data_IF_503236200752
#
_entry.id   IF_503236200752
#
_cell.length_a   1.000
_cell.length_b   1.000
_cell.length_c   1.000
_cell.angle_alpha   90.00
_cell.angle_beta   90.00
_cell.angle_gamma   90.00
#
_symmetry.space_group_name_H-M   'P 1'
#
loop_
_entity.id
_entity.type
_entity.pdbx_description
1 polymer ?
#
# COMPACT_ATOMS: atom_id res chain seq x y z
N UNK A 1 -32.51 46.60 -38.91
CA UNK A 1 -31.59 46.41 -40.00
C UNK A 1 -30.77 45.38 -39.34
N UNK A 2 -30.41 44.23 -38.67
CA UNK A 2 -30.18 43.21 -39.39
C UNK A 2 -28.52 43.23 -39.40
N UNK A 3 -27.91 42.08 -38.67
CA UNK A 3 -27.01 41.13 -38.40
C UNK A 3 -26.58 40.09 -37.70
N UNK A 4 -27.43 39.01 -37.47
CA UNK A 4 -27.44 38.09 -37.14
C UNK A 4 -25.59 36.92 -37.25
N UNK A 5 -24.76 36.57 -35.75
CA UNK A 5 -23.98 35.49 -36.54
C UNK A 5 -24.55 34.28 -35.45
N UNK A 6 -24.79 33.44 -35.61
CA UNK A 6 -25.30 32.42 -35.13
C UNK A 6 -23.86 32.10 -35.02
N UNK A 7 -23.40 31.26 -33.16
CA UNK A 7 -22.97 30.69 -32.98
C UNK A 7 -23.21 29.01 -32.36
N UNK A 8 -22.65 28.04 -32.81
CA UNK A 8 -23.14 26.46 -33.46
C UNK A 8 -22.47 25.68 -32.23
N UNK A 9 -23.90 25.11 -31.83
CA UNK A 9 -23.66 24.14 -30.12
C UNK A 9 -23.26 22.97 -30.45
N UNK A 10 -22.11 22.00 -31.56
CA UNK A 10 -21.72 20.82 -31.33
C UNK A 10 -19.93 20.64 -31.48
N UNK A 11 -19.05 21.53 -30.49
CA UNK A 11 -17.79 20.93 -30.60
C UNK A 11 -18.20 19.71 -29.36
N UNK A 12 -16.98 18.56 -29.65
CA UNK A 12 -17.29 17.52 -28.33
C UNK A 12 -15.89 17.91 -27.72
N UNK A 13 -16.22 17.85 -26.43
CA UNK A 13 -14.93 17.53 -25.65
C UNK A 13 -14.14 16.99 -25.76
N UNK A 14 -12.93 17.33 -26.35
CA UNK A 14 -11.44 17.06 -26.53
C UNK A 14 -11.33 15.73 -25.34
N UNK A 15 -11.14 14.28 -25.95
CA UNK A 15 -10.81 13.35 -24.73
C UNK A 15 -9.56 14.20 -24.65
N UNK A 16 -8.98 13.60 -23.02
CA UNK A 16 -7.23 14.15 -22.92
C UNK A 16 -6.82 13.18 -24.01
N UNK A 17 -5.83 14.18 -24.38
CA UNK A 17 -4.67 13.49 -25.75
C UNK A 17 -3.42 12.71 -24.90
N UNK A 18 -4.01 11.38 -25.70
CA UNK A 18 -3.04 10.36 -25.70
C UNK A 18 -1.70 10.84 -25.35
N UNK A 19 -1.22 11.37 -25.51
CA UNK A 19 0.14 12.56 -25.20
C UNK A 19 0.52 12.62 -24.07
N UNK A 20 -0.99 13.52 -23.19
CA UNK A 20 -0.45 13.12 -21.53
C UNK A 20 -0.34 11.89 -20.75
N UNK A 21 -0.72 10.78 -21.11
CA UNK A 21 -0.84 9.28 -20.88
C UNK A 21 0.95 8.72 -21.20
N UNK A 22 1.23 9.26 -22.25
CA UNK A 22 2.69 9.02 -22.84
C UNK A 22 3.71 10.03 -21.75
N UNK A 23 3.54 11.28 -21.57
CA UNK A 23 4.21 12.17 -21.34
C UNK A 23 4.26 11.65 -19.54
N UNK A 24 3.05 11.36 -19.15
CA UNK A 24 3.01 10.45 -17.58
C UNK A 24 3.75 9.51 -17.82
N UNK A 25 3.58 8.44 -18.89
CA UNK A 25 4.51 7.24 -18.75
C UNK A 25 6.40 7.68 -18.86
N UNK A 26 6.62 8.35 -19.30
CA UNK A 26 7.84 9.26 -19.59
C UNK A 26 8.72 9.50 -18.22
N UNK A 27 7.96 9.86 -17.00
CA UNK A 27 8.35 10.23 -15.75
C UNK A 27 8.32 9.36 -14.85
N UNK A 28 9.50 7.87 -15.15
CA UNK A 28 9.32 6.86 -14.30
C UNK A 28 11.05 7.17 -14.30
N UNK A 29 11.73 7.72 -13.31
CA UNK A 29 13.05 7.71 -13.24
C UNK A 29 13.06 6.41 -12.51
N UNK A 30 14.21 5.55 -13.55
CA UNK A 30 14.70 4.50 -12.96
C UNK A 30 15.97 4.78 -13.37
N UNK A 31 16.91 5.00 -12.42
CA UNK A 31 18.42 5.22 -12.93
C UNK A 31 18.67 3.67 -12.97
N UNK A 32 19.58 3.21 -14.10
CA UNK A 32 20.12 2.49 -14.38
C UNK A 32 21.59 3.17 -15.10
N UNK A 33 22.87 2.58 -14.63
CA UNK A 33 24.08 3.24 -14.54
C UNK A 33 24.40 2.13 -15.45
N UNK A 34 24.64 1.99 -16.87
CA UNK A 34 25.38 1.52 -17.97
C UNK A 34 25.72 1.86 -19.56
N UNK A 35 26.50 1.86 -19.97
CA UNK A 35 27.44 2.17 -21.18
C UNK A 35 26.33 1.56 -22.04
N UNK A 36 26.49 2.64 -23.31
CA UNK A 36 25.63 2.54 -24.51
C UNK A 36 25.52 1.24 -24.97
N UNK A 37 24.11 1.62 -25.75
CA UNK A 37 23.68 2.07 -27.23
C UNK A 37 22.13 2.58 -27.66
N UNK A 38 22.17 3.82 -28.37
CA UNK A 38 21.27 4.09 -29.19
C UNK A 38 19.76 4.25 -28.62
N UNK A 39 19.34 4.75 -27.19
CA UNK A 39 18.49 4.97 -26.97
C UNK A 39 17.74 6.49 -27.12
N UNK A 40 16.45 6.29 -26.74
CA UNK A 40 15.92 7.74 -26.81
C UNK A 40 17.29 8.75 -26.10
N UNK A 41 17.12 10.23 -26.85
CA UNK A 41 18.13 10.95 -26.39
C UNK A 41 17.83 11.49 -24.33
N UNK A 42 18.24 11.01 -23.31
CA UNK A 42 18.47 11.09 -21.92
C UNK A 42 19.13 12.51 -22.22
N UNK A 43 18.38 13.56 -21.96
CA UNK A 43 18.39 14.80 -21.40
C UNK A 43 18.65 14.12 -19.97
N UNK A 44 20.57 14.72 -19.59
CA UNK A 44 21.08 14.24 -18.34
C UNK A 44 20.95 15.66 -17.90
N UNK A 45 20.08 16.15 -17.20
CA UNK A 45 20.27 17.58 -16.58
C UNK A 45 20.98 16.96 -15.27
N UNK A 46 22.01 18.09 -15.23
CA UNK A 46 22.79 17.65 -13.48
C UNK A 46 21.98 17.91 -12.26
N UNK A 47 21.08 19.17 -12.37
CA UNK A 47 19.73 19.37 -11.56
C UNK A 47 18.14 18.54 -11.45
N UNK A 48 18.69 17.62 -12.47
CA UNK A 48 17.01 17.01 -12.74
C UNK A 48 16.46 16.62 -11.11
N UNK A 49 17.12 15.99 -9.82
CA UNK A 49 16.76 16.33 -9.02
C UNK A 49 15.66 17.45 -8.66
N UNK A 50 16.60 18.16 -8.34
CA UNK A 50 15.89 19.47 -8.28
C UNK A 50 14.44 20.05 -8.72
N UNK A 51 14.90 20.30 -9.85
CA UNK A 51 13.41 20.16 -11.43
C UNK A 51 12.22 19.18 -10.82
N UNK A 52 12.63 18.01 -10.27
CA UNK A 52 11.50 17.10 -9.81
C UNK A 52 11.10 17.39 -8.61
N UNK A 53 11.47 18.11 -7.44
CA UNK A 53 11.00 18.17 -6.55
C UNK A 53 10.48 19.72 -6.22
N UNK A 54 10.77 20.50 -7.55
CA UNK A 54 10.49 21.96 -7.52
C UNK A 54 9.15 21.70 -8.43
N UNK A 55 8.79 21.18 -9.43
CA UNK A 55 7.58 20.35 -10.15
C UNK A 55 6.77 20.17 -8.98
N UNK A 56 7.12 18.84 -8.38
CA UNK A 56 6.21 18.58 -7.16
C UNK A 56 6.05 19.51 -5.99
N UNK A 57 6.72 19.94 -5.51
CA UNK A 57 6.09 21.36 -4.83
C UNK A 57 5.25 21.89 -5.44
N UNK A 58 5.30 22.32 -6.86
CA UNK A 58 4.08 23.38 -7.43
C UNK A 58 3.03 22.77 -7.70
N UNK A 59 2.85 20.83 -7.62
CA UNK A 59 1.60 20.38 -7.57
C UNK A 59 1.22 20.24 -6.50
N UNK A 60 1.44 20.02 -5.32
CA UNK A 60 1.09 19.79 -4.24
C UNK A 60 0.85 21.48 -3.24
N UNK A 61 1.00 22.47 -4.27
CA UNK A 61 0.31 24.02 -3.69
C UNK A 61 -1.17 24.02 -4.02
N UNK A 62 -1.07 23.08 -4.89
CA UNK A 62 -2.86 22.90 -5.35
C UNK A 62 -3.76 22.20 -3.73
N UNK A 63 -4.68 23.13 -2.96
CA UNK A 63 -5.17 22.52 -1.81
C UNK A 63 -6.62 21.71 -2.30
N UNK A 64 -6.72 21.86 -3.30
CA UNK A 64 -8.01 20.98 -4.11
C UNK A 64 -7.93 19.75 -4.46
N UNK A 65 -5.92 19.40 -4.98
CA UNK A 65 -5.52 18.34 -5.05
C UNK A 65 -6.20 17.46 -4.18
N UNK A 66 -6.55 15.72 -5.26
CA UNK A 66 -6.85 14.75 -4.39
C UNK A 66 -6.12 13.41 -4.77
N UNK A 67 -5.52 13.20 -4.26
CA UNK A 67 -4.65 11.98 -4.56
C UNK A 67 -5.45 10.42 -3.88
N UNK A 68 -5.51 9.47 -5.50
CA UNK A 68 -5.30 8.43 -5.26
C UNK A 68 -4.47 8.04 -4.29
N UNK A 69 -3.67 8.00 -4.59
CA UNK A 69 -2.12 7.28 -3.60
C UNK A 69 -1.08 8.53 -3.78
N UNK A 70 -0.43 8.52 -2.64
CA UNK A 70 1.04 9.18 -2.47
C UNK A 70 2.19 7.74 -2.45
N UNK A 71 3.13 8.21 -3.02
CA UNK A 71 4.39 6.88 -3.13
C UNK A 71 5.40 7.17 -2.97
N UNK A 72 6.53 6.93 -1.76
CA UNK A 72 8.26 7.47 -1.58
C UNK A 72 8.64 6.49 -1.71
N UNK A 73 9.58 6.09 -3.15
CA UNK A 73 10.13 4.90 -3.39
C UNK A 73 11.90 5.72 -3.16
N UNK A 74 12.26 5.30 -2.23
CA UNK A 74 14.12 5.07 -2.31
C UNK A 74 14.51 4.06 -2.76
N UNK A 75 15.72 4.46 -3.82
CA UNK A 75 16.12 2.78 -4.04
C UNK A 75 17.20 3.06 -3.54
N UNK A 76 18.40 3.66 -2.54
CA UNK A 76 19.33 3.77 -2.03
C UNK A 76 19.46 4.06 -0.53
N UNK A 77 19.79 2.24 -0.10
CA UNK A 77 19.54 2.79 1.54
C UNK A 77 19.85 3.52 2.42
N UNK A 78 21.66 4.45 2.14
CA UNK A 78 22.43 5.40 2.17
C UNK A 78 21.93 6.98 2.15
N UNK A 79 20.74 7.18 1.20
CA UNK A 79 20.24 8.26 0.75
C UNK A 79 18.83 8.07 1.62
N UNK A 80 18.09 7.22 2.12
CA UNK A 80 16.56 7.31 2.93
C UNK A 80 16.54 8.49 3.96
N UNK A 81 17.57 8.75 4.41
CA UNK A 81 17.11 10.36 5.82
C UNK A 81 17.67 11.31 5.22
N UNK A 82 17.88 11.68 3.75
CA UNK A 82 18.22 12.67 3.20
C UNK A 82 16.91 12.85 2.37
N UNK A 83 16.42 11.64 1.58
CA UNK A 83 15.27 11.43 0.91
C UNK A 83 14.22 11.50 1.35
N UNK A 84 14.05 11.61 2.96
CA UNK A 84 13.02 12.27 3.77
C UNK A 84 12.79 12.97 4.59
N UNK A 85 14.42 13.53 4.33
CA UNK A 85 14.10 14.57 5.24
C UNK A 85 13.61 16.22 4.06
N UNK A 86 14.25 15.66 2.73
CA UNK A 86 13.68 16.56 1.76
C UNK A 86 12.38 16.56 1.51
N UNK A 87 11.50 15.30 1.65
CA UNK A 87 10.08 15.23 1.53
C UNK A 87 9.31 15.64 2.75
N UNK A 88 9.86 15.42 3.63
CA UNK A 88 9.19 16.39 5.29
C UNK A 88 9.39 18.07 4.73
N UNK A 89 10.85 18.78 4.42
CA UNK A 89 10.86 19.82 4.27
C UNK A 89 9.90 20.22 3.32
N UNK A 90 9.54 19.77 1.99
CA UNK A 90 8.45 20.13 1.41
C UNK A 90 6.89 20.09 1.68
N UNK A 91 7.04 19.22 2.38
CA UNK A 91 5.24 19.14 3.11
C UNK A 91 5.55 20.54 4.02
N UNK A 92 5.95 20.59 4.70
CA UNK A 92 6.49 21.94 5.22
C UNK A 92 5.85 22.82 5.21
N UNK A 93 6.50 23.02 3.77
CA UNK A 93 5.91 24.40 2.84
C UNK A 93 4.66 24.78 2.77
N UNK A 94 3.83 23.52 2.53
CA UNK A 94 2.60 23.44 2.57
C UNK A 94 1.33 24.14 3.58
N UNK A 95 0.43 24.86 3.52
CA UNK A 95 -0.32 25.74 4.17
C UNK A 95 -1.35 25.09 4.24
N UNK A 96 -1.52 23.57 3.62
CA UNK A 96 -2.89 22.37 4.20
C UNK A 96 -2.19 21.28 3.89
N UNK A 97 -3.21 20.43 4.96
CA UNK A 97 -2.51 18.82 5.04
C UNK A 97 -3.45 18.36 3.04
N UNK A 98 -2.48 17.67 2.91
CA UNK A 98 -2.83 16.58 1.33
C UNK A 98 -3.79 15.45 1.40
N UNK A 99 -5.01 15.79 0.77
CA UNK A 99 -5.82 14.94 0.40
C UNK A 99 -5.19 13.74 -0.41
N UNK A 100 -5.00 12.18 0.63
CA UNK A 100 -4.31 11.16 0.27
C UNK A 100 -5.29 10.25 0.86
N UNK A 101 -5.50 8.90 0.03
CA UNK A 101 -5.99 7.95 0.46
C UNK A 101 -5.53 6.77 0.77
N UNK A 102 -4.18 6.89 -0.28
CA UNK A 102 -3.29 5.53 0.22
C UNK A 102 -1.80 6.09 0.13
N UNK A 103 -1.12 5.99 1.27
CA UNK A 103 0.61 5.95 1.04
C UNK A 103 1.07 4.95 0.86
N UNK A 104 2.04 4.76 0.31
CA UNK A 104 2.93 3.76 0.02
C UNK A 104 4.22 4.21 0.36
N UNK A 105 5.00 3.39 1.56
CA UNK A 105 6.12 3.60 1.72
C UNK A 105 7.26 2.29 1.34
N UNK A 106 8.42 2.21 0.39
CA UNK A 106 9.84 1.79 -0.06
C UNK A 106 10.82 2.07 0.76
N UNK A 107 10.90 0.87 1.66
CA UNK A 107 11.80 0.97 2.89
C UNK A 107 11.37 1.94 4.09
N UNK A 108 10.57 1.03 4.69
CA UNK A 108 9.73 1.34 5.61
C UNK A 108 11.11 1.49 6.90
N UNK A 109 11.26 2.41 7.66
CA UNK A 109 11.21 3.19 8.99
C UNK A 109 10.42 4.04 9.68
N UNK A 110 10.08 3.70 11.07
CA UNK A 110 9.21 5.01 11.55
C UNK A 110 9.34 6.22 11.24
N UNK A 111 10.82 7.09 11.52
CA UNK A 111 10.92 7.96 11.16
C UNK A 111 10.59 8.53 9.42
N UNK A 112 10.26 7.71 8.51
CA UNK A 112 9.94 7.67 7.14
C UNK A 112 8.41 8.00 7.35
N UNK A 113 7.41 7.28 8.52
CA UNK A 113 5.99 7.70 8.40
C UNK A 113 5.86 9.10 8.99
N UNK A 114 6.51 9.15 9.90
CA UNK A 114 6.92 10.77 10.57
C UNK A 114 7.29 11.84 10.05
N UNK A 115 7.46 11.52 8.58
CA UNK A 115 7.86 12.56 7.85
C UNK A 115 6.65 12.31 6.71
N UNK A 116 5.77 12.27 6.87
CA UNK A 116 4.19 12.61 5.78
C UNK A 116 3.16 12.33 6.59
N UNK A 117 3.17 11.38 7.13
CA UNK A 117 1.58 11.65 8.50
C UNK A 117 0.79 12.73 8.54
N UNK A 118 1.83 13.38 9.30
CA UNK A 118 1.51 14.27 9.86
C UNK A 118 0.33 15.47 9.02
N UNK A 119 1.25 15.47 7.63
CA UNK A 119 1.06 16.23 6.49
C UNK A 119 -0.19 15.78 5.78
N UNK A 120 -0.89 14.60 6.17
CA UNK A 120 -1.97 14.09 5.71
C UNK A 120 -3.36 14.06 6.10
N UNK A 121 -4.27 14.58 5.37
CA UNK A 121 -5.99 14.35 6.05
C UNK A 121 -6.12 13.47 6.77
N UNK A 122 -6.46 13.14 8.05
CA UNK A 122 -6.50 11.75 8.86
C UNK A 122 -7.86 11.29 8.52
N UNK A 123 -8.75 11.74 8.13
CA UNK A 123 -10.13 11.33 7.72
C UNK A 123 -10.69 10.80 6.01
N UNK A 124 -9.40 11.19 5.57
CA UNK A 124 -8.99 10.85 4.32
C UNK A 124 -8.01 9.42 3.94
N UNK A 125 -7.44 9.57 4.65
CA UNK A 125 -6.12 7.80 4.64
C UNK A 125 -7.12 7.06 4.85
N UNK A 126 -7.34 6.19 3.47
CA UNK A 126 -7.82 4.78 3.73
C UNK A 126 -6.84 3.66 3.97
N UNK A 127 -5.52 3.61 3.49
CA UNK A 127 -4.50 2.38 3.42
C UNK A 127 -3.17 3.20 3.69
N UNK A 128 -2.27 2.34 4.41
CA UNK A 128 -0.95 2.42 4.38
C UNK A 128 -0.50 1.02 4.41
N UNK A 129 0.89 1.39 3.09
CA UNK A 129 1.07 0.37 2.85
C UNK A 129 2.48 0.37 2.89
N UNK A 130 3.42 -0.90 3.67
CA UNK A 130 5.11 -1.02 4.13
C UNK A 130 5.62 -1.55 3.86
N UNK A 131 6.86 -1.63 3.29
CA UNK A 131 7.93 -2.16 2.38
C UNK A 131 8.84 -1.99 3.11
N UNK A 132 9.56 -3.10 3.33
CA UNK A 132 11.30 -3.53 4.30
C UNK A 132 12.14 -3.73 3.23
N UNK A 133 13.49 -3.35 3.36
CA UNK A 133 14.54 -3.18 2.59
C UNK A 133 15.00 -5.06 3.16
N UNK A 134 15.00 -5.87 2.24
CA UNK A 134 15.43 -6.77 2.70
C UNK A 134 16.99 -7.18 2.55
N UNK A 135 17.66 -6.38 2.26
CA UNK A 135 19.30 -5.88 2.31
C UNK A 135 19.43 -5.18 3.72
N UNK A 136 18.34 -4.76 4.75
CA UNK A 136 18.92 -4.38 5.85
C UNK A 136 19.41 -5.16 6.74
N UNK A 137 21.03 -5.11 7.33
CA UNK A 137 21.55 -6.02 8.08
C UNK A 137 20.39 -6.30 9.43
N UNK A 138 19.65 -4.91 10.05
CA UNK A 138 19.16 -4.83 11.23
C UNK A 138 17.52 -4.81 10.33
N UNK A 139 16.45 -5.71 10.99
CA UNK A 139 14.68 -5.86 10.92
C UNK A 139 14.00 -5.29 12.12
N UNK A 140 14.77 -4.90 13.44
CA UNK A 140 14.32 -4.46 14.24
C UNK A 140 13.50 -3.17 13.89
N UNK A 141 12.07 -2.84 14.22
CA UNK A 141 11.40 -1.51 14.23
C UNK A 141 11.20 -0.88 15.84
N UNK A 142 12.19 0.23 15.42
CA UNK A 142 12.13 0.72 16.75
C UNK A 142 10.51 1.24 17.41
N UNK A 143 10.67 0.65 18.28
CA UNK A 143 9.10 0.67 18.94
C UNK A 143 8.49 2.27 19.69
N UNK A 144 9.71 2.84 19.90
CA UNK A 144 10.20 4.73 20.26
C UNK A 144 9.07 5.11 19.24
N UNK A 145 9.43 5.39 18.10
CA UNK A 145 9.29 5.35 16.67
C UNK A 145 7.53 5.37 16.49
N UNK A 146 7.51 3.77 16.39
CA UNK A 146 6.19 3.52 16.62
C UNK A 146 5.30 3.96 17.32
N UNK A 147 5.65 3.87 18.94
CA UNK A 147 4.73 4.91 19.74
C UNK A 147 4.02 6.31 19.09
N UNK A 148 5.12 7.34 18.55
CA UNK A 148 4.73 8.74 18.18
C UNK A 148 4.05 8.28 16.95
N UNK A 149 4.34 7.31 16.04
CA UNK A 149 3.18 6.71 14.69
C UNK A 149 1.69 6.72 15.76
N UNK A 150 1.66 5.65 16.49
CA UNK A 150 0.20 5.48 16.46
C UNK A 150 -0.37 6.44 18.06
N UNK A 151 0.33 7.47 17.78
CA UNK A 151 -0.63 8.68 19.11
C UNK A 151 -0.95 9.34 16.75
N UNK A 152 -0.78 9.62 16.38
CA UNK A 152 -1.43 10.18 15.23
C UNK A 152 -2.53 9.97 14.61
N UNK A 153 -3.62 10.98 14.23
CA UNK A 153 -4.85 10.47 13.85
C UNK A 153 -5.00 9.77 12.45
N UNK A 154 -4.20 9.60 11.72
CA UNK A 154 -3.80 9.38 10.17
C UNK A 154 -3.65 7.72 10.33
N UNK A 155 -2.71 7.77 11.26
CA UNK A 155 -2.71 5.97 11.90
C UNK A 155 -3.66 5.43 12.22
N UNK A 156 -4.73 5.92 13.74
CA UNK A 156 -5.67 5.55 14.19
C UNK A 156 -6.78 5.40 13.27
N UNK A 157 -6.95 6.38 12.20
CA UNK A 157 -8.32 6.13 11.62
C UNK A 157 -8.32 5.98 9.94
N UNK A 158 -7.04 5.32 9.51
CA UNK A 158 -6.98 4.66 8.53
C UNK A 158 -6.95 3.25 8.39
N UNK A 159 -8.20 2.14 7.74
CA UNK A 159 -9.02 1.19 7.83
C UNK A 159 -7.72 0.01 7.20
N UNK A 160 -6.88 0.32 6.33
CA UNK A 160 -6.22 -1.14 5.70
C UNK A 160 -4.44 -0.52 6.17
N UNK A 161 -3.91 -1.78 6.52
CA UNK A 161 -2.15 -1.79 6.41
C UNK A 161 -2.09 -3.00 5.32
N UNK A 162 -1.26 -2.57 4.23
CA UNK A 162 -0.89 -3.52 3.74
C UNK A 162 0.88 -3.42 4.14
N UNK A 163 1.30 -4.88 4.59
CA UNK A 163 2.55 -4.74 4.90
C UNK A 163 3.17 -6.27 3.39
N UNK A 164 4.29 -5.21 3.18
CA UNK A 164 5.65 -6.45 2.11
C UNK A 164 6.72 -6.37 3.17
N UNK A 165 6.23 -6.97 4.28
CA UNK A 165 7.57 -7.07 5.46
C UNK A 165 6.51 -8.60 5.58
N UNK A 166 7.77 -9.49 6.47
CA UNK A 166 7.69 -10.96 7.38
C UNK A 166 6.93 -10.12 8.60
N UNK A 167 5.28 -10.61 8.44
CA UNK A 167 3.99 -10.72 9.73
C UNK A 167 5.35 -10.56 11.07
N UNK A 168 6.29 -11.28 11.59
CA UNK A 168 6.72 -11.63 12.43
C UNK A 168 7.89 -10.56 12.72
N UNK A 169 7.76 -9.98 11.99
CA UNK A 169 9.14 -8.14 12.04
C UNK A 169 8.49 -6.94 12.68
N UNK A 170 6.84 -7.62 11.83
CA UNK A 170 5.99 -5.91 12.73
C UNK A 170 5.29 -5.99 13.95
N UNK A 171 5.40 -4.92 14.61
CA UNK A 171 4.76 -5.07 15.64
C UNK A 171 3.38 -4.93 15.86
N UNK A 172 2.62 -6.06 15.54
CA UNK A 172 1.51 -6.36 15.32
C UNK A 172 0.23 -5.41 16.28
N UNK A 173 0.48 -5.64 17.85
CA UNK A 173 0.14 -4.24 18.48
C UNK A 173 -0.42 -3.44 18.17
N UNK A 174 0.36 -2.48 17.54
CA UNK A 174 -0.09 -1.35 16.69
C UNK A 174 -1.28 -1.54 15.79
N UNK A 175 -1.50 -2.35 15.14
CA UNK A 175 -2.37 -2.40 14.23
C UNK A 175 -3.55 -3.20 14.47
N UNK A 176 -3.87 -3.25 15.64
CA UNK A 176 -4.82 -3.82 15.96
C UNK A 176 -6.65 -3.05 15.87
N UNK A 177 -6.39 -2.26 15.34
CA UNK A 177 -7.29 -1.23 15.05
C UNK A 177 -7.63 -1.00 13.50
N UNK A 178 -6.83 -1.59 12.64
CA UNK A 178 -7.19 -1.64 11.00
C UNK A 178 -8.24 -2.99 11.40
N UNK A 179 -9.09 -2.44 10.14
CA UNK A 179 -10.44 -3.72 9.62
C UNK A 179 -9.66 -4.43 8.66
N UNK A 180 -9.12 -3.71 7.46
CA UNK A 180 -8.55 -4.98 6.35
C UNK A 180 -6.93 -5.01 6.52
N UNK A 181 -6.52 -6.46 6.17
CA UNK A 181 -4.96 -6.25 6.05
C UNK A 181 -4.64 -6.64 4.51
N UNK A 182 -3.49 -6.63 4.47
CA UNK A 182 -2.72 -6.71 3.10
C UNK A 182 -1.11 -7.66 3.68
N UNK A 183 -0.58 -8.90 4.05
CA UNK A 183 0.43 -9.57 3.97
C UNK A 183 1.05 -10.35 3.05
N UNK A 184 2.26 -9.61 2.22
CA UNK A 184 3.02 -10.96 1.31
C UNK A 184 3.98 -11.12 1.84
N UNK A 185 3.83 -12.52 2.25
CA UNK A 185 4.32 -13.86 3.12
C UNK A 185 5.14 -14.79 1.99
N UNK A 186 4.78 -14.11 0.85
CA UNK A 186 5.41 -15.37 -0.28
C UNK A 186 6.90 -15.53 -0.45
N UNK A 187 7.49 -15.59 0.31
CA UNK A 187 9.06 -16.05 0.59
C UNK A 187 9.20 -17.20 1.59
N UNK A 188 8.46 -16.59 2.51
CA UNK A 188 8.88 -17.20 4.12
C UNK A 188 7.12 -17.67 4.71
N UNK A 189 6.48 -18.05 3.76
CA UNK A 189 5.43 -18.83 4.62
C UNK A 189 5.14 -20.06 5.30
N UNK A 190 5.19 -20.19 6.64
CA UNK A 190 4.91 -21.80 7.15
C UNK A 190 3.86 -22.04 7.50
N UNK A 191 3.05 -23.39 8.56
CA UNK A 191 1.94 -23.57 9.02
C UNK A 191 1.80 -23.19 10.42
N UNK A 192 3.50 -22.68 11.06
CA UNK A 192 3.16 -22.22 12.16
C UNK A 192 2.64 -20.77 12.48
N UNK A 193 3.49 -19.98 11.17
CA UNK A 193 3.20 -18.25 10.98
C UNK A 193 2.39 -17.99 10.38
N UNK A 194 1.34 -18.92 9.40
CA UNK A 194 -0.45 -19.24 9.08
C UNK A 194 -1.36 -18.90 10.56
N UNK A 195 -0.96 -20.28 11.07
CA UNK A 195 -1.46 -20.25 12.83
C UNK A 195 -1.39 -19.12 13.53
N UNK A 196 -0.65 -18.25 13.80
CA UNK A 196 -0.13 -17.13 14.54
C UNK A 196 -1.25 -15.98 13.84
N UNK A 197 -0.29 -15.74 12.56
CA UNK A 197 -1.67 -14.35 11.35
C UNK A 197 -3.13 -15.04 11.85
N UNK A 198 -3.37 -16.35 11.83
CA UNK A 198 -4.93 -16.38 12.12
C UNK A 198 -5.73 -16.08 13.19
N UNK A 199 -4.63 -16.77 14.32
CA UNK A 199 -4.77 -16.15 15.98
C UNK A 199 -5.13 -14.80 16.20
N UNK A 200 -3.54 -13.75 15.47
CA UNK A 200 -4.19 -12.59 15.54
C UNK A 200 -5.20 -12.20 14.93
N UNK A 201 -5.74 -12.47 13.87
CA UNK A 201 -7.21 -11.94 13.14
C UNK A 201 -8.47 -12.46 14.26
N UNK A 202 -8.16 -13.14 14.49
CA UNK A 202 -8.91 -14.26 15.57
C UNK A 202 -9.42 -12.89 16.68
N UNK A 203 -8.36 -12.27 17.12
CA UNK A 203 -8.94 -11.30 18.10
C UNK A 203 -8.91 -9.85 17.74
N UNK A 204 -9.20 -9.42 16.70
CA UNK A 204 -9.74 -8.48 16.33
C UNK A 204 -11.10 -7.86 15.87
N UNK A 205 -11.61 -7.49 17.07
CA UNK A 205 -12.88 -7.08 16.97
C UNK A 205 -13.63 -6.48 15.43
N UNK A 206 -12.84 -5.28 14.71
CA UNK A 206 -13.30 -4.80 14.03
C UNK A 206 -12.62 -5.55 12.25
N UNK A 207 -12.07 -6.54 12.81
CA UNK A 207 -11.78 -7.35 11.72
C UNK A 207 -12.67 -7.21 9.87
N UNK A 208 -12.57 -7.27 9.13
CA UNK A 208 -13.56 -7.65 8.01
C UNK A 208 -12.51 -8.58 7.14
N UNK A 209 -11.73 -7.99 6.90
CA UNK A 209 -10.91 -9.08 5.34
C UNK A 209 -9.61 -9.23 5.83
N UNK A 210 -8.83 -9.92 5.38
CA UNK A 210 -7.30 -10.45 5.07
C UNK A 210 -6.85 -10.90 4.01
N UNK A 211 -6.07 -10.54 2.91
CA UNK A 211 -5.12 -10.96 1.82
C UNK A 211 -3.90 -11.13 2.49
N UNK A 212 -3.30 -12.57 1.95
CA UNK A 212 -2.19 -13.00 2.07
C UNK A 212 -1.80 -13.78 0.31
N UNK A 213 -0.60 -13.52 0.43
CA UNK A 213 0.31 -13.82 -0.80
C UNK A 213 1.15 -15.14 -0.01
N UNK A 214 1.18 -15.67 -0.76
CA UNK A 214 1.92 -17.23 0.00
C UNK A 214 2.58 -18.15 -1.37
N UNK A 215 3.47 -17.64 -1.88
CA UNK A 215 4.85 -18.70 -3.11
C UNK A 215 5.20 -19.53 -2.86
N UNK A 216 5.27 -19.88 -1.79
CA UNK A 216 5.77 -20.63 -0.96
C UNK A 216 5.03 -22.41 -1.24
N UNK A 217 5.96 -23.47 -1.59
CA UNK A 217 5.54 -24.25 -2.58
C UNK A 217 5.51 -25.77 -1.30
N UNK A 218 6.01 -25.32 0.07
CA UNK A 218 5.82 -26.18 1.02
C UNK A 218 4.95 -26.21 1.86
N UNK A 219 4.53 -24.47 1.87
CA UNK A 219 2.99 -24.55 2.65
C UNK A 219 1.72 -25.00 1.36
N UNK A 220 1.52 -24.58 0.88
CA UNK A 220 0.75 -25.08 -0.35
C UNK A 220 0.22 -26.10 -0.24
N UNK A 221 1.39 -27.43 0.21
CA UNK A 221 0.51 -28.75 0.29
C UNK A 221 -0.06 -28.72 2.12
N UNK A 222 0.73 -28.04 2.39
CA UNK A 222 0.56 -28.64 4.34
C UNK A 222 -1.02 -27.57 4.36
N UNK A 223 -1.24 -26.25 4.11
CA UNK A 223 -1.76 -25.85 3.90
C UNK A 223 -3.76 -26.17 4.25
N UNK A 224 -3.86 -27.06 2.86
CA UNK A 224 -5.21 -27.66 2.85
C UNK A 224 -5.50 -28.93 4.08
N UNK A 225 -4.52 -29.67 4.32
CA UNK A 225 -4.29 -30.56 5.72
C UNK A 225 -4.34 -29.71 6.71
N UNK A 226 -4.44 -28.51 6.80
CA UNK A 226 -4.39 -27.69 8.59
C UNK A 226 -5.49 -26.94 8.10
N UNK A 227 -6.68 -26.85 7.10
CA UNK A 227 -7.31 -26.45 7.04
C UNK A 227 -8.92 -27.25 6.93
N UNK A 228 -8.25 -28.42 6.51
CA UNK A 228 -9.37 -29.47 6.74
C UNK A 228 -9.97 -29.68 5.18
N UNK A 229 -11.34 -30.11 4.98
CA UNK A 229 -12.15 -30.58 3.78
C UNK A 229 -12.75 -28.94 3.63
N UNK A 230 -12.59 -28.83 2.24
CA UNK A 230 -12.99 -27.81 1.77
C UNK A 230 -14.47 -27.93 1.51
N UNK A 231 -15.51 -27.02 1.58
CA UNK A 231 -16.52 -26.76 1.77
C UNK A 231 -17.53 -26.75 0.37
N UNK A 232 -16.23 -25.77 -0.19
CA UNK A 232 -16.97 -25.70 -1.85
C UNK A 232 -15.34 -25.58 -2.36
N UNK A 233 -15.59 -25.60 -3.88
CA UNK A 233 -13.98 -25.54 -4.55
C UNK A 233 -14.79 -26.11 -6.44
N UNK A 234 -13.68 -25.20 -6.80
CA UNK A 234 -13.70 -25.45 -8.11
C UNK A 234 -12.24 -25.56 -8.71
N UNK A 235 -11.99 -25.89 -10.50
CA UNK A 235 -10.57 -25.93 -10.22
C UNK A 235 -9.40 -25.21 -10.29
N UNK A 236 -10.22 -24.00 -9.66
CA UNK A 236 -9.06 -22.21 -9.54
C UNK A 236 -9.30 -21.65 -7.88
N UNK A 237 -10.47 -22.46 -7.97
CA UNK A 237 -10.50 -21.81 -5.88
C UNK A 237 -11.22 -23.33 -5.30
N UNK A 238 -10.40 -23.27 -3.53
CA UNK A 238 -11.30 -23.81 -3.04
C UNK A 238 -11.65 -22.92 -1.90
N UNK A 239 -12.82 -23.54 -1.31
CA UNK A 239 -13.39 -22.78 0.27
C UNK A 239 -13.30 -22.72 1.23
N UNK A 240 -12.86 -22.83 2.75
CA UNK A 240 -12.78 -23.58 3.57
C UNK A 240 -13.66 -22.81 4.78
N UNK A 241 -14.07 -23.27 5.52
CA UNK A 241 -15.09 -22.59 7.08
C UNK A 241 -14.26 -22.97 8.43
N UNK A 242 -13.84 -21.51 8.86
CA UNK A 242 -12.92 -22.24 10.12
C UNK A 242 -13.93 -21.43 11.23
N UNK A 243 -14.55 -22.04 12.42
CA UNK A 243 -15.31 -21.49 13.50
C UNK A 243 -14.22 -20.34 13.91
N UNK A 244 -14.98 -19.37 14.57
CA UNK A 244 -14.13 -18.30 15.47
C UNK A 244 -14.59 -18.70 16.66
N UNK A 245 -13.92 -19.39 18.15
CA UNK A 245 -14.40 -19.38 18.94
C UNK A 245 -15.37 -18.56 19.78
N UNK A 246 -15.99 -19.75 20.43
CA UNK A 246 -17.23 -18.28 21.33
C UNK A 246 -17.81 -17.18 20.69
N UNK A 247 -18.02 -17.58 19.32
CA UNK A 247 -18.79 -16.44 18.42
C UNK A 247 -19.75 -17.19 17.10
N UNK A 248 -20.68 -16.09 17.10
CA UNK A 248 -21.75 -16.54 15.75
C UNK A 248 -21.08 -16.55 14.13
N UNK A 249 -19.50 -16.21 14.48
CA UNK A 249 -18.96 -16.01 13.41
C UNK A 249 -18.11 -16.91 12.75
N UNK A 250 -17.33 -16.79 11.80
CA UNK A 250 -16.30 -17.75 11.09
C UNK A 250 -15.49 -17.17 10.17
N UNK A 251 -14.56 -17.44 9.99
CA UNK A 251 -13.29 -17.09 8.86
C UNK A 251 -14.01 -18.25 7.37
N UNK A 252 -14.27 -17.67 6.38
CA UNK A 252 -14.47 -17.89 5.32
C UNK A 252 -12.78 -17.48 4.75
N UNK A 253 -12.05 -18.85 4.36
CA UNK A 253 -10.74 -18.94 4.07
C UNK A 253 -11.00 -19.44 2.41
N UNK A 254 -10.78 -18.14 1.44
CA UNK A 254 -10.39 -18.90 -0.70
C UNK A 254 -9.13 -18.93 -0.11
N UNK A 255 -8.99 -20.02 -1.00
CA UNK A 255 -7.06 -20.63 -1.23
C UNK A 255 -7.86 -20.60 -2.96
N UNK A 256 -6.89 -19.39 -3.78
CA UNK A 256 -6.75 -19.42 -5.19
C UNK A 256 -5.68 -19.46 -5.47
N UNK A 257 -5.50 -21.40 -6.24
CA UNK A 257 -5.22 -22.33 -6.56
C UNK A 257 -3.62 -21.85 -7.74
N UNK A 258 -3.91 -21.44 -8.34
CA UNK A 258 -2.76 -20.51 -9.50
C UNK A 258 -1.81 -19.50 -8.95
N UNK A 259 -2.73 -18.77 -8.03
CA UNK A 259 -1.88 -17.51 -7.64
C UNK A 259 -1.49 -17.20 -6.31
N UNK A 260 -1.62 -18.49 -5.73
CA UNK A 260 -1.73 -19.37 -3.87
C UNK A 260 -2.11 -18.29 -3.12
N UNK A 261 -2.92 -17.15 -3.45
CA UNK A 261 -3.59 -16.16 -2.10
C UNK A 261 -4.28 -16.22 -1.97
N UNK A 262 -4.46 -16.39 -0.09
CA UNK A 262 -5.41 -16.70 0.38
C UNK A 262 -6.30 -15.23 1.03
N UNK A 263 -7.39 -15.41 0.98
CA UNK A 263 -8.42 -14.35 1.19
C UNK A 263 -9.15 -14.90 2.66
N UNK A 264 -8.51 -14.06 3.68
CA UNK A 264 -9.78 -14.52 4.79
C UNK A 264 -10.83 -13.35 5.57
N UNK A 265 -11.97 -13.71 5.48
CA UNK A 265 -12.75 -13.26 5.20
C UNK A 265 -13.73 -13.45 6.77
N UNK A 266 -14.38 -12.54 7.84
CA UNK A 266 -15.02 -13.23 8.73
C UNK A 266 -16.79 -12.39 8.20
N UNK A 267 -17.25 -13.83 8.74
CA UNK A 267 -18.09 -13.68 8.05
C UNK A 267 -19.30 -14.35 9.14
N UNK A 268 -20.65 -13.82 9.49
CA UNK A 268 -21.93 -14.72 10.60
C UNK A 268 -22.52 -15.41 9.67
N UNK A 269 -22.52 -16.32 10.92
CA UNK A 269 -23.73 -17.84 10.83
C UNK A 269 -24.88 -17.65 10.29
N UNK A 270 -25.54 -17.82 9.77
CA UNK A 270 -26.89 -17.73 8.99
C UNK A 270 -27.57 -19.12 9.78
N UNK A 271 -28.61 -18.54 11.27
CA UNK A 271 -29.29 -19.43 11.77
C UNK A 271 -30.21 -19.43 10.74
N UNK A 272 -30.75 -20.63 10.25
CA UNK A 272 -31.56 -21.25 9.57
C UNK A 272 -32.45 -21.68 10.70
#
# INVERSE_FOLDING_TARGET
MSNTSTGDPGKPMEKPSEDLSEAMRQLSVTTYDSHETSGPFVVIREDFKKAAFDDLACTLKNPKLQLEEFSVHVSYYNEIEKNNNEIRNLLELLDHQLSVKKVDYLVFRPSCLLSILPFLKSGVLEKISLSFDYRAVDWSIDSTGMDQIALLEQWKQAEELELRTPFDKFPMEYATHFKRFEFDESFNMDRNKFIRIKNFLTKLDNFEQCNLSCLGSGFRRSISKLLGASVSGNGWEKVFHHPIPDSDHYFEIKLTIFSFNLKITKKKREIH
#
